data_IF_336283480668
#
_entry.id   IF_336283480668
#
_cell.length_a   1.000
_cell.length_b   1.000
_cell.length_c   1.000
_cell.angle_alpha   90.00
_cell.angle_beta   90.00
_cell.angle_gamma   90.00
#
_symmetry.space_group_name_H-M   'P 1'
#
loop_
_entity.id
_entity.type
_entity.pdbx_description
1 polymer ?
#
# COMPACT_ATOMS: atom_id res chain seq x y z
N UNK A 1 26.04 -21.88 17.96
CA UNK A 1 27.57 -21.88 17.85
C UNK A 1 27.67 -20.29 18.68
N UNK A 2 27.51 -19.85 19.57
CA UNK A 2 27.37 -18.34 19.97
C UNK A 2 28.43 -17.58 19.64
N UNK A 3 27.86 -16.54 18.94
CA UNK A 3 28.45 -15.35 18.07
C UNK A 3 29.77 -15.11 19.08
N UNK A 4 30.74 -14.52 18.54
CA UNK A 4 31.79 -13.25 19.05
C UNK A 4 30.80 -12.29 19.55
N UNK A 5 31.25 -11.99 21.03
CA UNK A 5 30.81 -10.67 21.98
C UNK A 5 30.44 -9.57 20.97
N UNK A 6 31.88 -9.10 20.20
CA UNK A 6 31.96 -7.69 19.38
C UNK A 6 30.57 -7.95 18.13
N UNK A 7 30.69 -9.04 17.73
CA UNK A 7 29.56 -9.35 16.18
C UNK A 7 28.66 -9.25 16.77
N UNK A 8 27.89 -10.11 18.34
CA UNK A 8 26.91 -9.93 18.89
C UNK A 8 26.25 -8.30 19.17
N UNK A 9 26.92 -7.66 19.79
CA UNK A 9 26.58 -6.29 20.33
C UNK A 9 26.66 -5.47 19.14
N UNK A 10 27.85 -5.58 17.77
CA UNK A 10 27.26 -4.90 16.66
C UNK A 10 25.47 -5.09 16.09
N UNK A 11 25.43 -6.18 15.38
CA UNK A 11 24.29 -7.07 14.95
C UNK A 11 23.47 -6.19 15.83
N UNK A 12 23.41 -6.33 17.43
CA UNK A 12 22.29 -6.03 18.52
C UNK A 12 21.87 -4.64 18.19
N UNK A 13 23.22 -3.47 17.95
CA UNK A 13 22.81 -2.47 17.45
C UNK A 13 22.13 -2.32 16.37
N UNK A 14 22.56 -2.70 15.32
CA UNK A 14 22.32 -2.56 13.91
C UNK A 14 21.04 -3.17 14.12
N UNK A 15 20.37 -4.21 14.45
CA UNK A 15 19.16 -4.83 14.78
C UNK A 15 18.10 -3.07 14.87
N UNK A 16 18.55 -2.69 15.91
CA UNK A 16 17.70 -1.76 16.87
C UNK A 16 17.66 -0.55 16.28
N UNK A 17 18.37 -0.14 15.29
CA UNK A 17 18.70 0.71 15.01
C UNK A 17 18.02 1.06 13.54
N UNK A 18 17.32 -0.48 12.87
CA UNK A 18 17.59 -0.39 11.43
C UNK A 18 16.87 -1.88 10.81
N UNK A 19 16.09 -2.30 12.29
CA UNK A 19 15.68 -3.46 12.41
C UNK A 19 16.77 -4.77 11.36
N UNK A 20 15.95 -6.04 11.67
CA UNK A 20 16.43 -7.05 11.64
C UNK A 20 17.21 -7.34 9.53
N UNK A 21 16.65 -6.51 9.12
CA UNK A 21 16.44 -6.61 7.69
C UNK A 21 17.36 -5.17 7.18
N UNK A 22 17.70 -4.39 7.82
CA UNK A 22 17.94 -2.87 7.56
C UNK A 22 19.70 -2.93 7.79
N UNK A 23 20.14 -4.00 7.77
CA UNK A 23 21.63 -4.10 7.52
C UNK A 23 22.33 -4.91 6.67
N UNK A 24 23.61 -4.62 6.28
CA UNK A 24 23.99 -5.58 5.38
C UNK A 24 25.04 -6.16 6.15
N UNK A 25 26.28 -7.27 5.69
CA UNK A 25 27.37 -8.17 6.56
C UNK A 25 28.39 -6.87 6.02
N UNK A 26 28.47 -5.61 4.98
CA UNK A 26 29.74 -4.62 5.12
C UNK A 26 29.30 -3.98 6.09
N UNK A 27 27.99 -3.42 6.70
CA UNK A 27 27.44 -2.56 7.65
C UNK A 27 27.84 -3.27 9.28
N UNK A 28 27.73 -4.65 8.93
CA UNK A 28 27.99 -5.15 10.28
C UNK A 28 29.63 -5.50 10.63
N UNK A 29 30.50 -5.85 9.62
CA UNK A 29 31.69 -5.65 9.38
C UNK A 29 32.21 -4.17 9.66
N UNK A 30 31.86 -3.23 9.37
CA UNK A 30 32.10 -1.85 9.64
C UNK A 30 32.11 -1.92 11.42
N UNK A 31 30.79 -1.82 11.74
CA UNK A 31 30.23 -1.85 13.16
C UNK A 31 30.74 -2.65 14.06
N UNK A 32 31.68 -3.73 13.87
CA UNK A 32 32.19 -4.79 14.65
C UNK A 32 33.48 -4.34 14.44
N UNK A 33 34.31 -3.90 13.46
CA UNK A 33 35.60 -3.64 13.41
C UNK A 33 36.19 -4.48 12.75
N UNK A 34 35.62 -5.80 12.14
CA UNK A 34 36.11 -6.80 11.25
C UNK A 34 36.10 -7.06 9.82
N UNK A 35 37.35 -7.31 9.32
CA UNK A 35 37.16 -7.61 7.87
C UNK A 35 35.93 -8.56 7.54
N UNK A 36 35.47 -8.79 6.06
CA UNK A 36 34.02 -9.15 5.69
C UNK A 36 35.09 -10.72 6.10
N UNK A 37 35.96 -11.13 5.42
CA UNK A 37 36.43 -12.44 5.46
C UNK A 37 36.62 -12.68 6.47
N UNK A 38 36.97 -12.23 7.83
CA UNK A 38 37.02 -12.48 9.32
C UNK A 38 35.36 -12.82 9.49
N UNK A 39 34.63 -11.36 8.99
CA UNK A 39 33.46 -12.12 9.55
C UNK A 39 32.46 -13.00 9.24
N UNK A 40 32.54 -13.33 8.05
CA UNK A 40 31.86 -14.41 7.35
C UNK A 40 32.29 -15.88 7.79
N UNK A 41 34.00 -15.91 8.32
CA UNK A 41 34.57 -17.04 9.01
C UNK A 41 33.92 -17.49 10.33
N UNK A 42 32.87 -16.35 11.06
CA UNK A 42 33.32 -16.38 12.61
C UNK A 42 31.52 -16.39 12.57
N UNK A 43 30.90 -15.72 11.98
CA UNK A 43 29.39 -15.61 11.96
C UNK A 43 28.66 -16.22 10.57
N UNK A 44 28.89 -16.59 10.02
CA UNK A 44 28.83 -17.15 8.76
C UNK A 44 27.51 -16.26 7.86
N UNK A 45 26.00 -16.58 7.69
CA UNK A 45 25.63 -15.69 6.50
C UNK A 45 24.87 -14.18 8.08
N UNK A 46 24.14 -13.26 7.45
CA UNK A 46 23.46 -12.79 7.93
C UNK A 46 21.93 -13.61 8.65
N UNK A 47 21.64 -14.36 8.10
CA UNK A 47 20.48 -15.33 8.75
C UNK A 47 21.29 -16.15 10.00
N UNK A 48 22.50 -16.63 10.20
CA UNK A 48 23.36 -17.21 10.82
C UNK A 48 23.38 -16.22 12.42
N UNK A 49 23.55 -14.96 11.99
CA UNK A 49 24.08 -13.55 12.82
C UNK A 49 22.25 -13.54 13.70
N UNK A 50 21.48 -13.44 12.91
CA UNK A 50 19.95 -13.33 13.62
C UNK A 50 19.25 -14.23 14.04
N UNK A 51 19.75 -15.69 13.68
CA UNK A 51 19.36 -16.74 14.99
C UNK A 51 19.77 -16.51 15.66
N UNK A 52 21.42 -16.98 15.72
CA UNK A 52 21.99 -16.76 16.99
C UNK A 52 21.51 -15.43 17.87
N UNK A 53 21.51 -14.30 17.53
CA UNK A 53 21.28 -13.13 18.35
C UNK A 53 19.36 -13.68 18.93
N UNK A 54 18.59 -13.98 18.39
CA UNK A 54 17.38 -14.73 18.85
C UNK A 54 17.91 -15.65 19.76
N UNK A 55 18.59 -16.40 19.61
CA UNK A 55 18.94 -17.59 21.05
C UNK A 55 19.19 -17.00 21.81
N UNK A 56 20.00 -15.54 22.05
CA UNK A 56 20.32 -14.93 23.15
C UNK A 56 19.82 -14.39 23.74
N UNK A 57 18.35 -14.19 23.39
CA UNK A 57 17.03 -13.38 23.80
C UNK A 57 16.87 -12.35 23.11
N UNK A 58 17.92 -11.73 22.13
CA UNK A 58 17.21 -10.56 21.66
C UNK A 58 16.09 -10.61 20.71
N UNK A 59 15.35 -9.16 21.03
CA UNK A 59 14.40 -9.51 20.27
C UNK A 59 14.53 -9.11 18.63
N UNK A 60 14.80 -9.84 17.73
CA UNK A 60 15.45 -10.01 16.37
C UNK A 60 13.67 -9.83 15.55
N UNK A 61 12.66 -8.87 15.93
CA UNK A 61 11.48 -8.09 14.89
C UNK A 61 11.06 -8.97 13.79
N UNK A 62 9.85 -9.08 13.59
CA UNK A 62 9.42 -10.32 12.50
C UNK A 62 9.86 -9.68 11.07
N UNK A 63 11.00 -10.66 10.03
CA UNK A 63 11.58 -10.44 8.95
C UNK A 63 10.35 -9.94 8.06
N UNK A 64 10.72 -8.48 7.92
CA UNK A 64 9.35 -8.18 6.39
C UNK A 64 10.27 -8.63 5.52
N UNK A 65 9.25 -9.36 4.74
CA UNK A 65 10.07 -9.75 3.31
C UNK A 65 10.82 -8.96 2.61
N UNK A 66 11.66 -8.40 1.86
CA UNK A 66 12.46 -8.10 1.18
C UNK A 66 11.58 -7.71 -0.14
N UNK A 67 10.32 -8.06 -0.35
CA UNK A 67 9.50 -7.58 -1.29
C UNK A 67 8.86 -6.58 -0.79
N UNK A 68 7.99 -6.78 0.56
CA UNK A 68 7.68 -5.39 1.20
C UNK A 68 8.32 -4.64 1.01
N UNK A 69 9.84 -4.50 1.89
CA UNK A 69 10.54 -3.40 1.87
C UNK A 69 10.74 -2.90 0.92
N UNK A 70 10.94 -3.32 -0.51
CA UNK A 70 11.20 -2.84 -1.66
C UNK A 70 10.00 -2.16 -2.08
N UNK A 71 9.11 -2.55 -1.57
CA UNK A 71 7.12 -1.87 -2.25
C UNK A 71 7.17 -0.77 -1.43
N UNK A 72 7.85 -1.14 0.09
CA UNK A 72 7.81 0.45 1.06
C UNK A 72 8.97 1.52 0.40
N UNK A 73 9.99 1.17 0.32
CA UNK A 73 10.84 1.77 -0.47
C UNK A 73 10.43 3.05 -1.93
N UNK A 74 9.73 2.13 -2.31
CA UNK A 74 9.46 2.77 -3.55
C UNK A 74 8.37 3.94 -3.79
N UNK A 75 7.34 3.82 -2.27
CA UNK A 75 6.51 4.72 -1.86
C UNK A 75 7.35 6.39 -1.23
N UNK A 76 8.35 6.02 -0.66
CA UNK A 76 9.10 7.00 -0.40
C UNK A 76 9.89 7.99 -1.78
N UNK A 77 10.86 6.72 -2.72
CA UNK A 77 11.55 7.47 -3.70
C UNK A 77 10.65 8.37 -4.47
N UNK A 78 9.18 7.38 -5.06
CA UNK A 78 8.64 7.84 -5.88
C UNK A 78 7.90 9.28 -5.85
N UNK A 79 7.62 9.35 -4.33
CA UNK A 79 6.85 10.71 -4.01
C UNK A 79 7.92 11.97 -3.74
N UNK A 80 9.53 11.55 -3.59
CA UNK A 80 10.59 12.23 -3.62
C UNK A 80 10.96 12.33 -4.99
N UNK A 81 11.16 11.94 -6.15
CA UNK A 81 11.66 12.25 -7.32
C UNK A 81 11.01 12.10 -8.25
N UNK A 82 10.09 11.62 -8.19
CA UNK A 82 8.64 11.05 -9.41
C UNK A 82 9.26 10.05 -9.72
N UNK A 83 8.46 9.33 -10.85
CA UNK A 83 8.28 7.91 -11.32
C UNK A 83 9.08 8.14 -12.85
N UNK A 84 9.31 9.27 -13.30
CA UNK A 84 10.54 8.87 -14.37
C UNK A 84 11.97 9.42 -13.97
N UNK A 85 12.51 9.92 -12.78
CA UNK A 85 13.50 10.60 -12.49
C UNK A 85 14.11 9.21 -11.14
N UNK A 86 13.12 8.57 -10.24
CA UNK A 86 13.41 7.01 -9.62
C UNK A 86 13.95 6.24 -10.81
N UNK A 87 15.16 5.44 -9.73
CA UNK A 87 15.89 4.57 -10.20
C UNK A 87 15.54 3.35 -9.12
N UNK A 88 16.19 2.20 -9.88
CA UNK A 88 16.36 0.98 -8.77
C UNK A 88 17.45 1.07 -7.82
N UNK A 89 18.02 1.69 -8.33
CA UNK A 89 19.33 1.80 -7.31
C UNK A 89 19.07 2.39 -5.82
N UNK A 90 18.46 3.25 -5.88
CA UNK A 90 17.52 4.50 -5.02
C UNK A 90 16.83 3.83 -4.48
N UNK A 91 15.87 2.93 -5.11
CA UNK A 91 14.86 1.88 -4.19
C UNK A 91 15.45 0.67 -3.38
N UNK A 92 16.53 0.26 -4.08
CA UNK A 92 17.55 -0.66 -3.88
C UNK A 92 18.19 -0.62 -2.24
N UNK A 93 18.80 1.25 -1.72
CA UNK A 93 19.33 1.95 -1.49
C UNK A 93 18.31 2.26 0.07
N UNK A 94 16.89 2.35 -0.20
CA UNK A 94 15.87 3.21 0.75
C UNK A 94 15.55 2.01 1.25
N UNK A 95 15.29 0.68 0.88
CA UNK A 95 14.70 -0.92 1.13
C UNK A 95 15.97 -1.57 2.07
N UNK A 96 17.36 -0.76 2.02
CA UNK A 96 17.85 -1.67 2.52
C UNK A 96 18.89 -3.13 1.81
N UNK A 97 18.30 -3.17 1.04
CA UNK A 97 18.82 -4.41 -0.17
C UNK A 97 19.96 -3.92 -0.88
N UNK A 98 20.43 -4.86 -1.81
CA UNK A 98 21.16 -4.59 -2.83
C UNK A 98 20.82 -4.87 -4.44
N UNK A 99 20.98 -4.24 -5.31
CA UNK A 99 20.19 -3.63 -6.71
C UNK A 99 20.13 -5.13 -7.02
N UNK A 100 20.92 -5.73 -6.99
CA UNK A 100 20.47 -7.50 -7.65
C UNK A 100 19.47 -7.73 -7.32
N UNK A 101 19.21 -7.58 -6.18
CA UNK A 101 17.70 -8.44 -5.37
C UNK A 101 16.35 -7.63 -6.04
N UNK A 102 16.54 -6.53 -6.07
CA UNK A 102 15.11 -5.43 -7.26
C UNK A 102 15.48 -6.18 -7.91
N UNK A 103 16.45 -6.24 -8.87
CA UNK A 103 16.24 -6.71 -10.45
C UNK A 103 15.79 -8.24 -10.94
N UNK A 104 16.02 -8.72 -9.38
CA UNK A 104 15.40 -10.23 -9.68
C UNK A 104 14.17 -10.19 -9.31
N UNK A 105 13.84 -9.86 -8.48
CA UNK A 105 12.80 -9.55 -7.51
C UNK A 105 11.72 -9.04 -8.74
N UNK A 106 12.26 -8.12 -9.59
CA UNK A 106 10.64 -7.15 -10.78
C UNK A 106 11.08 -7.09 -11.74
N UNK A 107 12.35 -7.57 -12.37
CA UNK A 107 13.09 -7.35 -13.42
C UNK A 107 13.86 -6.42 -13.58
N UNK A 108 12.93 -4.87 -14.28
CA UNK A 108 13.01 -3.82 -14.66
C UNK A 108 11.98 -2.66 -13.87
N UNK A 109 11.97 -1.38 -14.26
CA UNK A 109 11.64 0.01 -13.43
C UNK A 109 9.91 -0.24 -13.80
N UNK A 110 9.51 -0.71 -15.08
CA UNK A 110 8.41 -1.50 -15.95
C UNK A 110 7.66 -2.36 -14.76
N UNK A 111 8.31 -3.18 -14.45
CA UNK A 111 8.27 -4.58 -13.43
C UNK A 111 8.10 -4.02 -11.96
N UNK A 112 9.04 -3.07 -11.27
CA UNK A 112 8.96 -2.29 -10.02
C UNK A 112 7.90 -1.42 -10.68
N UNK A 113 7.44 -0.60 -11.16
CA UNK A 113 6.12 -0.04 -11.03
C UNK A 113 4.60 -0.38 -11.22
N UNK A 114 4.80 -1.37 -12.31
CA UNK A 114 3.56 -2.20 -12.07
C UNK A 114 3.26 -3.21 -10.74
N UNK A 115 4.37 -3.63 -10.42
CA UNK A 115 4.23 -4.13 -8.72
C UNK A 115 3.72 -3.26 -7.95
N UNK A 116 4.55 -1.84 -7.65
CA UNK A 116 4.32 -1.24 -6.68
C UNK A 116 3.05 -1.04 -7.44
N UNK A 117 2.48 -0.26 -8.16
CA UNK A 117 0.56 0.00 -8.65
C UNK A 117 -0.21 -1.26 -8.19
N UNK A 118 0.14 -2.31 -8.37
CA UNK A 118 -0.68 -3.48 -7.44
C UNK A 118 -0.66 -4.00 -6.17
N UNK A 119 0.55 -3.35 -5.40
CA UNK A 119 0.23 -3.27 -4.05
C UNK A 119 -0.04 -2.06 -3.20
N UNK A 120 -0.03 -0.60 -3.72
CA UNK A 120 -0.35 0.53 -3.26
C UNK A 120 -2.11 0.95 -3.59
N UNK A 121 -2.79 1.15 -2.59
CA UNK A 121 -4.29 1.54 -2.61
C UNK A 121 -5.75 0.82 -1.77
N UNK A 122 -6.09 0.97 -1.73
CA UNK A 122 -7.58 0.25 -0.97
C UNK A 122 -8.21 -1.16 -1.17
N UNK A 123 -7.19 -1.96 -2.77
CA UNK A 123 -7.52 -3.38 -3.02
C UNK A 123 -7.92 -4.14 -2.37
N UNK A 124 -6.39 -4.52 -1.47
CA UNK A 124 -7.19 -5.08 -0.62
C UNK A 124 -7.97 -5.86 0.53
N UNK A 125 -8.50 -4.29 1.43
CA UNK A 125 -8.97 -3.75 1.89
C UNK A 125 -10.64 -3.75 1.74
N UNK A 126 -11.01 -3.40 0.19
CA UNK A 126 -12.15 -3.68 -0.60
C UNK A 126 -12.62 -5.14 -0.77
N UNK A 127 -11.66 -5.67 -0.99
CA UNK A 127 -11.65 -7.40 -1.07
C UNK A 127 -12.12 -7.82 -0.09
N UNK A 128 -11.76 -7.99 1.01
CA UNK A 128 -12.15 -7.81 2.00
C UNK A 128 -13.77 -7.86 2.40
N UNK A 129 -14.07 -6.68 2.59
CA UNK A 129 -15.65 -5.88 2.49
C UNK A 129 -16.15 -6.92 1.53
N UNK A 130 -16.06 -7.21 0.27
CA UNK A 130 -16.71 -7.81 -0.44
C UNK A 130 -16.66 -9.32 -0.62
N UNK A 131 -15.69 -9.82 0.25
CA UNK A 131 -15.37 -11.17 0.67
C UNK A 131 -16.08 -11.72 1.63
N UNK A 132 -16.53 -10.62 2.82
CA UNK A 132 -16.87 -10.75 3.79
C UNK A 132 -18.10 -9.70 4.32
N UNK A 133 -19.31 -9.76 2.98
CA UNK A 133 -20.51 -8.44 3.31
C UNK A 133 -21.31 -8.61 5.02
N UNK A 134 -21.59 -7.95 5.22
CA UNK A 134 -21.78 -8.12 6.59
C UNK A 134 -23.67 -8.32 6.98
N UNK A 135 -23.92 -7.83 5.34
CA UNK A 135 -25.69 -8.15 5.13
C UNK A 135 -26.54 -6.94 4.96
N UNK A 136 -25.85 -6.31 5.84
CA UNK A 136 -26.70 -3.99 5.37
C UNK A 136 -25.57 -3.79 4.48
N UNK A 137 -26.27 -3.30 3.43
CA UNK A 137 -26.27 -2.47 2.66
C UNK A 137 -25.35 -1.54 2.50
N UNK A 138 -26.11 -0.41 3.56
CA UNK A 138 -25.18 0.81 4.00
C UNK A 138 -23.73 0.47 4.32
N UNK A 139 -23.80 -0.07 5.79
CA UNK A 139 -22.76 -0.53 6.00
C UNK A 139 -21.87 -0.76 5.91
N UNK A 140 -21.61 -1.60 4.15
CA UNK A 140 -20.80 -2.48 3.48
C UNK A 140 -20.30 -0.86 2.51
N UNK A 141 -21.30 -0.17 2.15
CA UNK A 141 -20.72 0.64 1.50
C UNK A 141 -20.23 1.64 1.93
N UNK A 142 -20.32 2.07 3.20
CA UNK A 142 -19.16 2.85 4.36
C UNK A 142 -18.21 2.70 4.36
N UNK A 143 -18.06 1.27 4.57
CA UNK A 143 -16.96 0.33 4.96
C UNK A 143 -16.08 0.43 3.63
N UNK A 144 -16.89 0.63 2.36
CA UNK A 144 -15.91 0.87 1.14
C UNK A 144 -15.12 1.93 0.97
N UNK A 145 -16.32 3.34 1.11
CA UNK A 145 -15.87 4.62 1.00
C UNK A 145 -14.51 5.31 2.02
N UNK A 146 -14.91 4.59 3.24
CA UNK A 146 -13.66 4.99 4.29
C UNK A 146 -12.89 4.38 4.05
N UNK A 147 -12.50 3.29 3.64
CA UNK A 147 -11.05 2.73 3.19
C UNK A 147 -10.71 3.36 1.97
N UNK A 148 -11.35 3.83 0.95
CA UNK A 148 -11.27 4.13 0.20
C UNK A 148 -10.25 5.82 -0.05
N UNK A 149 -11.22 6.73 1.39
CA UNK A 149 -10.85 7.57 1.74
C UNK A 149 -9.80 7.69 2.77
N UNK A 150 -9.33 6.95 3.68
CA UNK A 150 -8.48 6.45 4.83
C UNK A 150 -6.85 6.68 3.72
N UNK A 151 -7.03 5.61 2.62
CA UNK A 151 -6.32 5.51 1.85
C UNK A 151 -5.75 6.24 1.04
N UNK A 152 -6.72 7.46 0.52
CA UNK A 152 -6.37 8.44 -0.33
C UNK A 152 -5.44 9.87 0.55
N UNK A 153 -5.88 9.82 2.06
CA UNK A 153 -5.25 10.64 2.54
C UNK A 153 -3.82 10.26 3.25
N UNK A 154 -3.58 8.72 3.45
CA UNK A 154 -2.55 8.30 3.74
C UNK A 154 -1.48 8.43 2.96
N UNK A 155 -1.72 8.15 1.38
CA UNK A 155 -0.80 8.50 -0.09
C UNK A 155 -1.25 9.62 -0.90
N UNK A 156 -1.46 10.98 -0.23
CA UNK A 156 -1.91 11.96 -0.76
C UNK A 156 -1.02 12.29 -1.79
N UNK A 157 0.30 12.62 -1.56
CA UNK A 157 1.60 12.89 -2.69
C UNK A 157 1.58 12.05 -3.41
N UNK A 158 1.65 10.75 -3.58
CA UNK A 158 1.60 9.69 -4.18
C UNK A 158 0.36 9.79 -5.20
N UNK A 159 -1.04 9.90 -4.94
CA UNK A 159 -1.86 10.04 -5.64
C UNK A 159 -1.82 11.40 -6.48
N UNK A 160 -1.18 12.52 -5.91
CA UNK A 160 -1.15 13.68 -6.37
C UNK A 160 0.10 13.51 -7.80
N UNK A 161 1.06 12.94 -7.25
CA UNK A 161 1.71 11.93 -9.19
C UNK A 161 1.75 11.36 -9.91
N UNK A 162 0.56 10.45 -8.95
CA UNK A 162 -0.30 9.62 -10.22
C UNK A 162 -0.91 9.91 -11.04
N UNK A 163 -2.15 11.30 -10.92
CA UNK A 163 -2.69 11.97 -10.99
C UNK A 163 -2.62 12.84 -12.41
N UNK A 164 -1.17 13.29 -12.18
CA UNK A 164 -0.44 14.16 -12.71
C UNK A 164 -0.16 13.29 -13.86
N UNK A 165 0.68 12.19 -13.64
CA UNK A 165 1.29 11.80 -14.40
C UNK A 165 0.40 10.97 -15.52
N UNK A 166 -0.99 10.67 -15.30
CA UNK A 166 -2.06 10.57 -16.28
C UNK A 166 -2.71 11.25 -16.88
N UNK A 167 -2.70 12.64 -16.58
CA UNK A 167 -3.12 13.80 -16.97
C UNK A 167 -2.21 14.29 -18.39
N UNK A 168 -1.00 14.04 -18.23
CA UNK A 168 0.16 14.67 -18.93
C UNK A 168 0.12 13.26 -19.95
N UNK A 169 -0.34 12.30 -19.93
CA UNK A 169 -0.26 11.33 -20.72
C UNK A 169 1.24 10.42 -20.69
N UNK A 170 1.88 10.70 -19.37
CA UNK A 170 3.59 10.16 -19.04
C UNK A 170 3.52 8.67 -19.38
N UNK A 171 4.55 8.40 -19.30
CA UNK A 171 5.45 6.70 -19.79
C UNK A 171 4.62 5.76 -18.59
N UNK A 172 4.33 5.95 -17.69
CA UNK A 172 3.68 5.19 -16.57
C UNK A 172 2.29 5.71 -16.47
N UNK A 173 2.04 6.23 -17.24
CA UNK A 173 0.36 6.73 -17.04
C UNK A 173 -0.46 5.21 -17.14
N UNK A 174 -0.21 4.40 -17.94
CA UNK A 174 -0.29 2.92 -18.28
C UNK A 174 -1.07 1.73 -17.33
N UNK A 175 0.61 1.68 -16.37
CA UNK A 175 0.78 1.11 -15.06
C UNK A 175 0.05 1.50 -13.77
N UNK A 176 -0.20 2.68 -13.86
CA UNK A 176 -0.82 3.26 -12.92
C UNK A 176 -2.55 3.65 -13.06
N UNK A 177 -2.91 2.81 -14.38
CA UNK A 177 -4.05 2.95 -14.79
C UNK A 177 -4.90 1.34 -14.32
N UNK A 178 -4.85 0.74 -13.89
CA UNK A 178 -4.88 -0.54 -12.95
C UNK A 178 -5.66 -0.22 -11.66
N UNK A 179 -5.62 0.48 -10.73
CA UNK A 179 -6.85 0.74 -9.80
C UNK A 179 -8.23 0.82 -9.84
N UNK A 180 -8.59 1.98 -10.59
CA UNK A 180 -9.79 2.31 -10.38
C UNK A 180 -10.60 1.40 -11.31
N UNK A 181 -10.21 0.49 -12.26
CA UNK A 181 -11.33 -1.17 -12.71
C UNK A 181 -11.35 -1.66 -11.90
N UNK A 182 -9.79 -2.60 -11.31
CA UNK A 182 -10.04 -3.37 -10.24
C UNK A 182 -10.90 -3.22 -9.04
N UNK A 183 -10.83 -1.64 -8.53
CA UNK A 183 -11.72 -1.41 -7.51
C UNK A 183 -13.22 -1.32 -8.00
N UNK A 184 -13.92 -0.92 -9.28
CA UNK A 184 -14.94 -1.22 -9.37
C UNK A 184 -15.31 -2.32 -9.48
N UNK A 185 -14.87 -3.24 -9.93
CA UNK A 185 -15.21 -4.72 -10.07
C UNK A 185 -15.24 -5.95 -8.90
N UNK A 186 -15.00 -4.61 -7.97
CA UNK A 186 -14.96 -5.37 -6.55
C UNK A 186 -16.32 -4.92 -6.18
N UNK A 187 -16.39 -3.68 -6.60
CA UNK A 187 -17.34 -3.06 -6.00
C UNK A 187 -19.04 -3.98 -6.30
N UNK A 188 -18.77 -3.65 -7.86
CA UNK A 188 -19.90 -4.26 -8.62
C UNK A 188 -20.04 -6.13 -7.88
N UNK A 189 -19.43 -7.04 -7.71
CA UNK A 189 -19.40 -7.92 -7.11
C UNK A 189 -20.07 -7.95 -5.66
N UNK A 190 -19.58 -7.12 -5.05
CA UNK A 190 -20.52 -6.57 -3.68
C UNK A 190 -21.58 -6.34 -4.44
N UNK A 191 -22.24 -5.29 -5.15
CA UNK A 191 -23.79 -4.76 -5.17
C UNK A 191 -24.16 -6.23 -5.95
N UNK A 192 -24.08 -7.12 -6.69
CA UNK A 192 -24.27 -8.01 -7.29
C UNK A 192 -24.87 -9.23 -6.68
N UNK A 193 -24.10 -9.48 -5.01
CA UNK A 193 -24.70 -9.71 -4.20
C UNK A 193 -25.61 -9.75 -3.76
N UNK A 194 -25.96 -8.21 -3.09
CA UNK A 194 -26.87 -7.74 -2.74
C UNK A 194 -28.17 -7.36 -4.20
N UNK A 195 -27.94 -7.41 -4.88
CA UNK A 195 -29.42 -7.77 -6.25
C UNK A 195 -29.94 -9.37 -5.77
N UNK A 196 -28.45 -10.38 -6.26
CA UNK A 196 -28.88 -11.73 -5.97
C UNK A 196 -30.13 -11.84 -4.49
N UNK A 197 -29.97 -11.50 -3.55
CA UNK A 197 -30.51 -11.31 -2.41
C UNK A 197 -31.89 -10.59 -2.51
N UNK A 198 -32.09 -9.64 -3.54
CA UNK A 198 -33.70 -9.03 -3.39
C UNK A 198 -32.91 -7.71 -2.62
N UNK A 199 -31.92 -7.16 -2.03
CA UNK A 199 -31.97 -5.92 -1.49
C UNK A 199 -31.66 -4.88 -2.15
N UNK A 200 -31.71 -4.73 -3.75
CA UNK A 200 -31.16 -3.56 -4.56
C UNK A 200 -32.77 -3.57 -5.44
N UNK A 201 -33.20 -2.70 -4.96
CA UNK A 201 -34.16 -2.53 -6.32
C UNK A 201 -33.99 -2.71 -7.86
N UNK A 202 -34.60 -2.70 -9.14
CA UNK A 202 -34.40 -2.81 -10.65
C UNK A 202 -33.00 -2.15 -11.23
N UNK A 203 -32.27 -1.63 -10.27
CA UNK A 203 -30.98 -1.27 -10.58
C UNK A 203 -29.60 -2.01 -11.09
N UNK A 204 -29.35 -1.65 -11.86
CA UNK A 204 -27.66 -2.50 -12.66
C UNK A 204 -26.66 -2.19 -11.72
N UNK A 205 -26.06 -3.67 -11.19
CA UNK A 205 -25.23 -3.07 -10.12
C UNK A 205 -23.96 -2.40 -10.65
N UNK A 206 -23.72 -2.81 -12.29
CA UNK A 206 -22.48 -2.50 -12.73
C UNK A 206 -22.56 -0.41 -12.72
N UNK A 207 -23.71 0.03 -12.99
CA UNK A 207 -24.02 1.38 -13.31
C UNK A 207 -23.93 2.02 -12.18
N UNK A 208 -24.31 1.14 -10.47
CA UNK A 208 -24.60 1.70 -9.43
C UNK A 208 -22.94 1.80 -8.59
N UNK A 209 -22.08 0.65 -9.30
CA UNK A 209 -21.22 0.47 -8.59
C UNK A 209 -19.94 1.70 -9.03
N UNK A 210 -20.58 2.15 -10.78
CA UNK A 210 -19.52 3.12 -11.62
C UNK A 210 -20.51 4.86 -10.57
N UNK A 211 -21.80 4.71 -10.79
CA UNK A 211 -21.88 6.42 -10.07
C UNK A 211 -21.25 6.40 -8.41
N UNK A 212 -21.29 5.07 -7.42
CA UNK A 212 -20.68 5.37 -6.00
C UNK A 212 -19.62 5.49 -6.40
N UNK A 213 -18.28 4.79 -7.14
CA UNK A 213 -17.37 4.87 -7.18
C UNK A 213 -16.99 6.81 -7.75
N UNK A 214 -17.61 6.72 -8.92
CA UNK A 214 -17.47 7.97 -8.99
C UNK A 214 -17.75 9.81 -8.36
N UNK A 215 -18.46 9.40 -7.07
CA UNK A 215 -18.65 10.30 -5.75
C UNK A 215 -17.11 10.04 -5.23
N UNK A 216 -17.32 9.14 -4.85
CA UNK A 216 -15.97 9.04 -3.78
C UNK A 216 -14.42 9.53 -4.41
N UNK A 217 -14.71 9.59 -5.89
CA UNK A 217 -13.09 9.68 -6.92
C UNK A 217 -13.69 11.32 -6.80
N UNK A 218 -14.58 11.83 -6.69
CA UNK A 218 -14.96 13.63 -6.89
C UNK A 218 -14.64 14.20 -5.39
N UNK A 219 -14.78 13.02 -4.29
CA UNK A 219 -14.33 13.39 -2.69
C UNK A 219 -13.07 13.61 -2.79
N UNK A 220 -12.40 12.76 -3.35
CA UNK A 220 -11.05 12.65 -3.62
C UNK A 220 -10.35 13.58 -4.05
N UNK A 221 -10.33 13.82 -5.70
CA UNK A 221 -9.73 14.64 -6.78
C UNK A 221 -9.97 15.72 -7.06
N UNK A 222 -11.08 16.02 -6.48
CA UNK A 222 -11.63 17.95 -6.09
C UNK A 222 -10.76 18.33 -4.92
N UNK A 223 -10.55 18.37 -3.81
CA UNK A 223 -9.49 18.65 -2.99
C UNK A 223 -8.49 18.74 -4.15
N UNK A 224 -7.82 17.12 -4.00
CA UNK A 224 -6.58 17.54 -5.25
C UNK A 224 -6.46 18.50 -5.76
N UNK A 225 -7.27 18.92 -7.11
CA UNK A 225 -6.94 19.56 -7.95
C UNK A 225 -7.19 21.16 -7.45
N UNK A 226 -7.73 21.52 -6.63
CA UNK A 226 -8.00 22.72 -5.62
C UNK A 226 -6.93 22.94 -4.83
N UNK A 227 -6.11 22.05 -4.61
CA UNK A 227 -4.81 22.17 -3.62
C UNK A 227 -5.49 22.26 -1.96
N UNK A 228 -6.96 21.96 -1.63
CA UNK A 228 -7.24 21.59 -0.68
C UNK A 228 -6.49 20.34 0.06
N UNK A 229 -7.12 20.38 1.93
CA UNK A 229 -6.82 19.47 2.64
C UNK A 229 -8.31 18.30 2.01
N UNK A 230 -7.96 16.81 2.28
CA UNK A 230 -9.03 15.61 1.45
C UNK A 230 -9.61 15.98 3.10
N UNK A 231 -11.33 15.56 2.98
CA UNK A 231 -12.44 15.63 3.97
C UNK A 231 -12.35 14.52 5.18
N UNK A 232 -12.50 14.86 5.91
CA UNK A 232 -12.71 13.50 7.00
C UNK A 232 -13.22 12.29 6.23
N UNK A 233 -12.64 11.40 6.23
CA UNK A 233 -13.04 9.64 5.90
C UNK A 233 -14.43 9.17 6.27
N UNK A 234 -14.64 9.21 7.07
CA UNK A 234 -15.38 8.18 8.08
C UNK A 234 -16.85 9.10 7.86
N UNK A 235 -16.74 10.86 7.79
CA UNK A 235 -17.60 12.00 7.77
C UNK A 235 -18.45 11.45 5.98
N UNK A 236 -17.37 11.66 5.22
CA UNK A 236 -17.48 11.52 3.86
C UNK A 236 -18.28 10.02 3.47
N UNK A 237 -17.78 9.44 3.78
CA UNK A 237 -18.49 7.46 3.54
C UNK A 237 -19.75 8.02 3.99
N UNK A 238 -20.32 8.34 4.95
CA UNK A 238 -21.76 8.71 5.41
C UNK A 238 -22.64 9.46 4.42
N UNK A 239 -21.75 10.44 4.03
CA UNK A 239 -22.80 11.32 3.40
C UNK A 239 -22.36 10.60 1.78
N UNK A 240 -21.59 10.41 1.45
CA UNK A 240 -21.02 9.25 -0.13
C UNK A 240 -22.98 8.85 0.02
N UNK A 241 -22.88 7.89 1.22
CA UNK A 241 -23.53 6.25 1.25
C UNK A 241 -25.12 7.21 1.00
N UNK A 242 -25.34 7.95 2.42
CA UNK A 242 -26.80 8.48 2.41
C UNK A 242 -27.23 9.09 0.87
N UNK A 243 -26.82 9.98 0.51
CA UNK A 243 -26.51 10.69 -1.14
C UNK A 243 -27.08 9.72 -2.04
N UNK A 244 -26.30 8.34 -2.31
CA UNK A 244 -26.42 7.76 -2.84
C UNK A 244 -27.33 6.53 -2.78
N UNK A 245 -28.22 6.14 -1.67
CA UNK A 245 -29.03 5.23 -1.19
C UNK A 245 -30.25 5.87 -1.21
N UNK A 246 -30.34 7.43 -0.39
CA UNK A 246 -31.57 7.82 -0.14
C UNK A 246 -31.73 9.30 -1.03
N UNK A 247 -30.95 9.75 -1.66
CA UNK A 247 -30.56 10.56 -2.66
C UNK A 247 -30.97 12.17 -1.37
N UNK A 248 -31.22 13.09 -1.98
CA UNK A 248 -30.85 14.97 -1.68
C UNK A 248 -32.67 15.15 -1.28
N UNK A 249 -33.49 14.41 -1.70
CA UNK A 249 -34.73 14.66 -1.82
C UNK A 249 -35.45 14.33 -0.43
N UNK A 250 -36.00 15.15 0.45
CA UNK A 250 -36.72 14.51 1.72
C UNK A 250 -37.45 13.73 1.17
N UNK A 251 -38.43 12.96 1.25
CA UNK A 251 -39.08 11.95 1.49
C UNK A 251 -40.16 12.76 2.50
N UNK A 252 -40.44 13.49 2.03
CA UNK A 252 -41.25 14.72 2.56
C UNK A 252 -42.89 13.25 2.31
N UNK A 253 -43.72 12.76 2.96
CA UNK A 253 -44.05 12.02 2.67
C UNK A 253 -45.47 12.41 1.61
N UNK A 254 -45.51 12.15 0.60
CA UNK A 254 -46.50 11.81 0.10
C UNK A 254 -47.14 10.74 0.23
N UNK A 255 -48.23 11.57 1.40
CA UNK A 255 -49.52 10.55 2.11
C UNK A 255 -50.53 10.74 0.78
N UNK A 256 -51.43 9.94 0.34
CA UNK A 256 -52.03 9.66 -0.24
C UNK A 256 -53.59 10.36 -0.45
#
# INVERSE_FOLDING_TARGET
MPLPENIADAAARLVALHGPDGFTMDDLARESGLSRATLYRQAGSREAVLAALSEQGVEVGQRVDARERILAACRVVFTRAGFEAATLEDVAREAGVGPATVYRQFGDKKGLISSFAGHIGPRRAMREVALHPTGDLRADLERVASTVMRYAAEDLDLLKLAMLERMRGGPWAEFLNTPPMRARTILTRLLESYAASGALGPHEPQRMAQAFAGMIFAFVSGPVLEGGPLPDPEETARFITHVFLDGLASTARRTP
#
